data_IF_617351298783
#
_entry.id   IF_617351298783
#
_cell.length_a   1.000
_cell.length_b   1.000
_cell.length_c   1.000
_cell.angle_alpha   90.00
_cell.angle_beta   90.00
_cell.angle_gamma   90.00
#
_symmetry.space_group_name_H-M   'P 1'
#
loop_
_entity.id
_entity.type
_entity.pdbx_description
1 polymer ?
#
# COMPACT_ATOMS: atom_id res chain seq x y z
N UNK A 1 12.20 26.06 24.25
CA UNK A 1 11.45 24.77 22.64
C UNK A 1 12.73 23.86 23.08
N UNK A 2 11.65 22.71 23.57
CA UNK A 2 12.16 21.03 23.53
C UNK A 2 12.99 21.06 22.03
N UNK A 3 14.02 20.37 21.78
CA UNK A 3 14.38 20.01 20.70
C UNK A 3 14.10 18.39 20.91
N UNK A 4 13.45 17.53 19.86
CA UNK A 4 12.94 15.94 20.23
C UNK A 4 14.03 15.66 18.74
N UNK A 5 14.68 14.40 19.32
CA UNK A 5 15.23 14.17 18.06
C UNK A 5 14.45 12.92 17.74
N UNK A 6 13.94 12.09 16.03
CA UNK A 6 13.48 11.01 16.21
C UNK A 6 14.57 9.92 15.45
N UNK A 7 15.00 8.75 15.37
CA UNK A 7 15.48 8.40 14.51
C UNK A 7 14.53 8.20 13.08
N UNK A 8 15.11 8.23 11.92
CA UNK A 8 14.29 7.73 10.93
C UNK A 8 14.87 6.66 10.51
N UNK A 9 14.44 5.85 9.72
CA UNK A 9 14.70 4.45 9.47
C UNK A 9 13.72 4.37 7.95
N UNK A 10 14.26 3.24 6.76
CA UNK A 10 13.73 2.83 5.97
C UNK A 10 12.48 1.44 6.14
N UNK A 11 11.67 1.53 5.63
CA UNK A 11 10.64 0.32 5.35
C UNK A 11 11.53 -0.74 5.49
N UNK A 12 12.26 -1.10 4.95
CA UNK A 12 13.29 -2.26 5.12
C UNK A 12 13.58 -2.54 6.48
N UNK A 13 14.40 -1.16 6.88
CA UNK A 13 15.30 -1.60 8.06
C UNK A 13 13.98 -2.43 9.37
N UNK A 14 13.24 -1.46 9.28
CA UNK A 14 12.15 -1.68 10.31
C UNK A 14 11.59 -2.91 10.18
N UNK A 15 10.97 -3.31 8.87
CA UNK A 15 10.71 -4.88 9.25
C UNK A 15 12.12 -6.06 9.01
N UNK A 16 13.17 -5.27 8.83
CA UNK A 16 14.41 -6.52 8.81
C UNK A 16 14.28 -6.67 10.52
N UNK A 17 14.40 -5.52 11.54
CA UNK A 17 14.24 -5.46 12.64
C UNK A 17 12.92 -6.21 13.37
N UNK A 18 11.73 -5.93 12.94
CA UNK A 18 10.49 -6.65 12.95
C UNK A 18 10.78 -8.49 12.68
N UNK A 19 10.86 -8.54 11.90
CA UNK A 19 10.85 -9.72 11.29
C UNK A 19 9.26 -10.29 11.35
N UNK A 20 8.28 -9.96 10.57
CA UNK A 20 7.21 -10.11 10.73
C UNK A 20 6.82 -11.65 9.43
N UNK A 21 6.17 -12.45 10.11
CA UNK A 21 6.00 -13.84 9.00
C UNK A 21 5.18 -13.44 7.68
N UNK A 22 4.18 -12.30 7.97
CA UNK A 22 3.98 -12.25 6.54
C UNK A 22 3.41 -10.62 6.93
N UNK A 23 3.27 -9.65 5.86
CA UNK A 23 2.62 -8.57 5.39
C UNK A 23 1.32 -8.33 4.43
N UNK A 24 0.27 -8.13 4.84
CA UNK A 24 -0.71 -8.31 3.69
C UNK A 24 -1.08 -7.17 3.78
N UNK A 25 -1.18 -5.89 4.12
CA UNK A 25 -1.18 -4.75 3.85
C UNK A 25 0.03 -3.75 4.26
N UNK A 26 0.05 -2.57 3.44
CA UNK A 26 0.91 -1.72 4.06
C UNK A 26 0.54 -0.55 3.76
N UNK A 27 -0.53 0.59 4.84
CA UNK A 27 -0.91 1.74 4.56
C UNK A 27 0.11 2.85 4.49
N UNK A 28 0.42 4.16 3.71
CA UNK A 28 0.90 5.14 3.26
C UNK A 28 -0.08 6.19 3.11
N UNK A 29 0.53 6.86 4.27
CA UNK A 29 -0.02 8.09 4.96
C UNK A 29 0.62 9.57 5.42
N UNK A 30 1.77 10.06 4.28
CA UNK A 30 2.81 10.45 4.84
C UNK A 30 2.75 11.88 4.68
N UNK A 31 2.07 12.41 4.08
CA UNK A 31 1.88 14.08 3.68
C UNK A 31 3.00 14.21 3.01
N UNK A 32 2.94 13.92 1.86
CA UNK A 32 4.26 13.98 0.85
C UNK A 32 5.19 13.25 0.52
N UNK A 33 5.59 12.37 1.25
CA UNK A 33 6.68 11.20 1.63
C UNK A 33 6.45 10.09 0.62
N UNK A 34 5.26 9.58 0.02
CA UNK A 34 5.12 8.50 0.27
C UNK A 34 5.80 7.81 -1.33
N UNK A 35 5.99 8.21 -1.74
CA UNK A 35 7.16 7.52 -2.93
C UNK A 35 8.80 7.50 -2.14
N UNK A 36 9.16 7.98 -1.34
CA UNK A 36 10.07 8.10 -0.33
C UNK A 36 9.77 6.84 0.08
N UNK A 37 8.46 6.74 1.03
CA UNK A 37 9.11 5.18 1.89
C UNK A 37 8.61 4.10 0.97
N UNK A 38 7.90 4.34 0.26
CA UNK A 38 7.70 3.26 -1.24
C UNK A 38 9.34 2.76 -1.89
N UNK A 39 10.61 3.64 -1.99
CA UNK A 39 11.75 3.43 -2.51
C UNK A 39 12.03 3.01 -1.44
N UNK A 40 11.94 3.24 0.20
CA UNK A 40 12.82 2.76 1.21
C UNK A 40 12.08 1.20 1.42
N UNK A 41 11.38 1.10 0.91
CA UNK A 41 10.77 -0.32 1.13
C UNK A 41 10.62 -1.33 -0.15
N UNK A 42 11.28 -1.53 -1.53
CA UNK A 42 11.42 -2.07 -2.20
C UNK A 42 11.46 -3.58 -1.77
N UNK A 43 12.34 -4.04 -1.10
CA UNK A 43 13.18 -4.95 -0.71
C UNK A 43 12.02 -6.09 0.05
N UNK A 44 10.98 -4.85 0.87
CA UNK A 44 9.63 -5.51 1.44
C UNK A 44 8.33 -5.96 0.70
N UNK A 45 8.49 -4.88 -0.80
CA UNK A 45 7.56 -4.99 -1.71
C UNK A 45 8.18 -6.35 -2.61
N UNK A 46 8.56 -6.77 -2.49
CA UNK A 46 9.40 -7.83 -3.32
C UNK A 46 9.03 -9.27 -2.73
N UNK A 47 9.12 -9.33 -1.36
CA UNK A 47 9.48 -10.27 -0.06
C UNK A 47 7.87 -10.71 -0.14
N UNK A 48 7.70 -9.39 0.74
CA UNK A 48 5.87 -9.41 1.36
C UNK A 48 4.71 -9.66 -0.09
N UNK A 49 4.87 -9.30 -0.44
CA UNK A 49 4.02 -8.68 -1.98
C UNK A 49 2.48 -8.04 -1.20
N UNK A 50 2.29 -7.31 -0.59
CA UNK A 50 1.69 -6.35 0.18
C UNK A 50 1.22 -5.81 -0.37
N UNK A 51 -0.67 -6.32 0.05
CA UNK A 51 -1.30 -4.75 -0.87
C UNK A 51 -1.10 -3.57 -0.41
N UNK A 52 -0.95 -2.62 -1.18
CA UNK A 52 -0.63 -1.04 -1.12
C UNK A 52 -1.57 0.26 -0.78
N UNK A 53 -1.85 0.53 0.24
CA UNK A 53 -2.79 1.69 0.49
C UNK A 53 -2.34 3.10 0.33
N UNK A 54 -2.13 3.61 -0.58
CA UNK A 54 -1.50 4.75 -0.28
C UNK A 54 -2.31 6.14 -0.58
N UNK A 55 -2.18 7.25 0.39
CA UNK A 55 -2.85 8.68 0.16
C UNK A 55 -1.99 9.30 -0.74
N UNK A 56 -2.45 9.96 -2.11
CA UNK A 56 -1.51 10.80 -3.03
C UNK A 56 -2.71 11.76 -3.94
N UNK A 57 -2.38 13.17 -2.99
CA UNK A 57 -2.89 14.76 -2.98
C UNK A 57 -2.59 15.06 -4.72
N UNK A 58 -1.55 14.23 -5.35
CA UNK A 58 -1.79 15.13 -7.04
C UNK A 58 -2.02 13.95 -7.98
N UNK A 59 -2.21 14.33 -9.11
CA UNK A 59 -1.96 13.36 -10.25
C UNK A 59 -0.20 13.10 -10.73
N UNK A 60 0.38 14.23 -10.88
CA UNK A 60 1.92 14.21 -10.91
C UNK A 60 2.58 13.02 -9.41
N UNK A 61 2.24 12.95 -8.28
CA UNK A 61 2.60 12.29 -7.41
C UNK A 61 2.16 11.03 -7.66
N UNK A 62 0.71 10.76 -8.24
CA UNK A 62 0.33 9.25 -8.70
C UNK A 62 0.89 8.70 -9.74
N UNK A 63 1.26 9.68 -10.59
CA UNK A 63 2.24 8.88 -11.83
C UNK A 63 3.80 8.94 -11.05
N UNK A 64 4.27 9.37 -10.83
CA UNK A 64 5.25 9.32 -9.97
C UNK A 64 5.29 7.69 -9.22
N UNK A 65 4.63 7.55 -8.22
CA UNK A 65 4.49 6.37 -7.68
C UNK A 65 4.13 5.07 -8.27
N UNK A 66 3.06 5.29 -9.14
CA UNK A 66 2.93 4.33 -10.34
C UNK A 66 3.98 3.52 -10.53
N UNK A 67 4.73 5.14 -11.86
CA UNK A 67 6.26 4.20 -12.33
C UNK A 67 6.68 3.37 -11.31
N UNK A 68 6.94 3.99 -9.98
CA UNK A 68 8.10 3.51 -9.36
C UNK A 68 7.20 1.89 -8.99
N UNK A 69 6.28 1.62 -8.73
CA UNK A 69 5.68 0.34 -8.31
C UNK A 69 5.45 -0.75 -9.79
N UNK A 70 5.02 0.21 -10.82
CA UNK A 70 5.08 -0.75 -12.07
C UNK A 70 6.65 -1.72 -11.94
N UNK A 71 7.57 -0.55 -12.08
CA UNK A 71 9.11 -1.06 -12.09
C UNK A 71 9.19 -2.55 -10.81
N UNK A 72 8.48 -2.27 -9.84
CA UNK A 72 8.71 -3.98 -8.97
C UNK A 72 7.55 -4.54 -9.36
N UNK A 73 6.35 -4.28 -10.62
CA UNK A 73 5.46 -5.54 -10.32
C UNK A 73 4.02 -5.44 -9.82
N UNK A 74 4.05 -4.09 -9.18
CA UNK A 74 2.33 -3.87 -8.95
C UNK A 74 2.10 -3.03 -10.17
N UNK A 75 0.59 -3.36 -9.98
CA UNK A 75 -0.57 -2.64 -10.90
C UNK A 75 -1.26 -2.06 -9.97
N UNK A 76 -1.46 -0.63 -10.94
CA UNK A 76 -2.69 -0.18 -9.78
C UNK A 76 -4.62 -0.63 -10.03
N UNK A 77 -4.83 -0.97 -8.89
CA UNK A 77 -6.14 -1.52 -8.76
C UNK A 77 -7.50 -1.18 -8.64
N UNK A 78 -7.37 0.11 -7.98
CA UNK A 78 -8.28 0.86 -7.49
C UNK A 78 -7.71 1.87 -7.35
N UNK A 79 -9.06 3.06 -7.12
CA UNK A 79 -9.19 4.27 -5.95
C UNK A 79 -10.68 3.94 -5.19
N UNK A 80 -10.43 4.54 -4.42
CA UNK A 80 -11.57 4.69 -3.38
C UNK A 80 -12.01 6.06 -3.35
N UNK A 81 -13.38 5.67 -3.71
CA UNK A 81 -14.41 6.82 -4.55
C UNK A 81 -13.49 7.91 -5.02
N UNK A 82 -14.04 9.38 -5.24
CA UNK A 82 -13.38 10.21 -5.86
C UNK A 82 -12.15 10.85 -4.59
N UNK A 83 -11.82 10.44 -3.97
CA UNK A 83 -10.46 9.88 -2.43
C UNK A 83 -9.11 10.32 -2.97
N UNK A 84 -8.29 10.58 -2.35
CA UNK A 84 -7.23 10.68 -2.33
C UNK A 84 -6.38 9.27 -2.38
N UNK A 85 -7.03 7.94 -2.11
CA UNK A 85 -6.61 6.89 -1.51
C UNK A 85 -6.74 5.79 -2.84
N UNK A 86 -5.71 5.47 -3.27
CA UNK A 86 -5.60 4.84 -4.32
C UNK A 86 -4.98 3.16 -3.54
N UNK A 87 -5.22 2.28 -4.16
CA UNK A 87 -4.66 0.53 -4.04
C UNK A 87 -3.58 -0.01 -5.13
N UNK A 88 -2.76 -0.33 -4.84
CA UNK A 88 -1.73 -1.32 -5.79
C UNK A 88 -1.89 -2.55 -5.38
N UNK A 89 -1.66 -3.70 -5.88
CA UNK A 89 -0.99 -5.23 -6.03
C UNK A 89 -0.67 -5.67 -7.46
N UNK A 90 0.08 -6.52 -6.52
CA UNK A 90 1.16 -7.52 -7.69
C UNK A 90 0.04 -8.79 -8.56
N UNK A 91 -0.98 -8.76 -7.71
CA UNK A 91 -2.38 -9.44 -8.14
C UNK A 91 -3.73 -8.80 -8.52
N UNK A 92 -3.70 -9.37 -9.50
CA UNK A 92 -5.28 -8.88 -9.77
C UNK A 92 -6.34 -8.76 -9.33
N UNK A 93 -7.55 -8.25 -9.04
CA UNK A 93 -8.09 -7.81 -8.08
C UNK A 93 -8.94 -8.92 -7.86
N UNK A 94 -9.58 -9.82 -8.78
CA UNK A 94 -10.15 -10.78 -8.43
C UNK A 94 -9.19 -12.18 -7.26
N UNK A 95 -8.18 -12.30 -7.54
CA UNK A 95 -7.37 -13.38 -7.27
C UNK A 95 -6.63 -12.97 -6.07
N UNK A 96 -6.52 -11.42 -5.54
CA UNK A 96 -6.37 -10.84 -4.69
C UNK A 96 -7.09 -10.81 -3.42
N UNK A 97 -8.35 -10.75 -4.25
CA UNK A 97 -9.66 -11.26 -2.77
C UNK A 97 -9.87 -12.59 -2.49
N UNK A 98 -9.16 -13.73 -3.53
CA UNK A 98 -9.15 -14.70 -2.97
C UNK A 98 -8.52 -15.52 -2.05
N UNK A 99 -7.24 -14.52 -2.54
CA UNK A 99 -5.45 -14.83 -0.89
C UNK A 99 -6.21 -14.24 0.37
N UNK A 100 -7.41 -12.90 -0.10
CA UNK A 100 -7.43 -12.19 1.21
C UNK A 100 -8.40 -13.28 1.90
N UNK A 101 -9.68 -13.45 1.60
CA UNK A 101 -10.07 -14.39 1.70
C UNK A 101 -9.97 -15.70 2.66
N UNK A 102 -8.84 -16.19 1.72
CA UNK A 102 -8.05 -17.19 2.45
C UNK A 102 -7.48 -17.06 3.91
N UNK A 103 -6.99 -16.03 3.79
CA UNK A 103 -6.54 -15.67 5.16
C UNK A 103 -7.03 -14.72 6.23
N UNK A 104 -7.91 -14.26 5.92
CA UNK A 104 -8.80 -12.97 6.64
C UNK A 104 -9.23 -13.77 7.60
N UNK A 105 -8.77 -13.92 8.99
CA UNK A 105 -9.09 -14.13 10.71
C UNK A 105 -9.77 -12.94 11.40
N UNK A 106 -9.51 -11.58 10.65
CA UNK A 106 -9.48 -10.32 10.89
C UNK A 106 -10.78 -9.19 10.57
N UNK A 107 -11.28 -8.99 11.31
CA UNK A 107 -12.67 -8.26 10.65
C UNK A 107 -12.49 -6.86 10.45
N UNK A 108 -10.73 -6.27 10.37
CA UNK A 108 -10.35 -5.14 9.43
C UNK A 108 -10.72 -5.23 7.93
N UNK A 109 -9.87 -6.13 7.32
CA UNK A 109 -10.12 -6.59 5.82
C UNK A 109 -11.51 -7.33 5.56
N UNK A 110 -12.31 -8.03 6.37
CA UNK A 110 -13.30 -7.71 5.58
C UNK A 110 -14.38 -6.89 5.35
N UNK A 111 -13.94 -5.88 6.42
CA UNK A 111 -14.59 -4.39 6.19
C UNK A 111 -13.63 -3.78 5.32
N UNK A 112 -12.86 -3.60 4.49
CA UNK A 112 -12.22 -2.78 3.82
C UNK A 112 -13.05 -3.74 2.69
N UNK A 113 -13.17 -4.45 2.31
CA UNK A 113 -13.63 -5.56 1.11
C UNK A 113 -15.15 -5.68 1.03
N UNK A 114 -15.54 -5.36 2.28
CA UNK A 114 -17.37 -5.81 2.19
C UNK A 114 -18.12 -4.64 2.32
N UNK A 115 -17.11 -3.73 2.20
CA UNK A 115 -17.58 -1.79 1.70
C UNK A 115 -18.15 -2.40 0.05
N UNK A 116 -19.04 -2.35 -0.06
CA UNK A 116 -20.22 -2.17 -1.47
C UNK A 116 -19.27 -0.85 -2.34
N UNK A 117 -18.92 -0.23 -1.64
CA UNK A 117 -18.34 1.38 -2.38
C UNK A 117 -16.86 1.05 -2.68
N UNK A 118 -16.24 0.38 -3.14
CA UNK A 118 -15.36 0.28 -3.95
C UNK A 118 -15.52 0.26 -5.50
N UNK A 119 -16.37 1.53 -6.01
CA UNK A 119 -17.05 2.05 -6.58
C UNK A 119 -15.77 1.47 -7.91
N UNK A 120 -15.90 0.53 -9.18
CA UNK A 120 -16.02 0.69 -9.90
C UNK A 120 -16.36 1.72 -10.77
N UNK A 121 -15.28 3.01 -10.87
CA UNK A 121 -15.28 3.93 -12.28
C UNK A 121 -15.45 3.56 -13.70
N UNK A 122 -17.19 2.79 -13.58
CA UNK A 122 -17.55 2.30 -15.43
C UNK A 122 -17.13 3.57 -15.98
N UNK A 123 -16.06 3.80 -16.89
CA UNK A 123 -16.29 4.35 -18.19
C UNK A 123 -15.84 3.58 -18.99
#
# INVERSE_FOLDING_TARGET
>A
DIMTTAEVKTLDQCVLELMPRYIDLLKIDTEGYEANVILGGLGVLKEYQPLIWVEIWSEESFLHIRDILEKVGYVWSARYRSSHNYFFSKVPRPLLLAKFKRRAKSTIINRLFSLRSIALSKR
#
